data_IF_848951081089
#
_entry.id   IF_848951081089
#
_cell.length_a   1.000
_cell.length_b   1.000
_cell.length_c   1.000
_cell.angle_alpha   90.00
_cell.angle_beta   90.00
_cell.angle_gamma   90.00
#
_symmetry.space_group_name_H-M   'P 1'
#
loop_
_entity.id
_entity.type
_entity.pdbx_description
1 polymer ?
#
# COMPACT_ATOMS: atom_id res chain seq x y z
N UNK A 1 -43.19 3.73 -7.82
CA UNK A 1 -42.42 3.78 -9.04
C UNK A 1 -41.40 5.19 -8.86
N UNK A 2 -40.51 5.11 -9.04
CA UNK A 2 -39.68 6.31 -8.72
C UNK A 2 -37.98 6.14 -7.96
N UNK A 3 -37.34 4.85 -8.13
CA UNK A 3 -35.88 5.15 -7.95
C UNK A 3 -35.29 6.17 -6.70
N UNK A 4 -35.24 5.71 -5.88
CA UNK A 4 -33.49 5.31 -4.67
C UNK A 4 -33.07 6.38 -5.07
N UNK A 5 -32.67 7.06 -4.39
CA UNK A 5 -31.62 8.17 -4.79
C UNK A 5 -30.18 7.32 -3.54
N UNK A 6 -29.51 6.91 -4.42
CA UNK A 6 -28.33 6.17 -3.62
C UNK A 6 -27.21 7.08 -3.06
N UNK A 7 -27.55 6.89 -2.22
CA UNK A 7 -26.46 7.37 -0.64
C UNK A 7 -25.25 7.29 -0.78
N UNK A 8 -24.43 8.49 -1.51
CA UNK A 8 -23.35 8.69 -1.82
C UNK A 8 -21.92 8.45 -0.61
N UNK A 9 -21.97 7.78 0.03
CA UNK A 9 -21.11 7.05 1.35
C UNK A 9 -19.60 7.64 0.59
N UNK A 10 -19.05 9.01 0.59
CA UNK A 10 -18.29 9.35 0.01
C UNK A 10 -16.86 8.45 0.94
N UNK A 11 -15.95 7.47 0.31
CA UNK A 11 -14.77 7.00 0.44
C UNK A 11 -14.02 8.06 1.24
N UNK A 12 -13.28 7.59 2.17
CA UNK A 12 -12.43 9.03 3.53
C UNK A 12 -10.76 8.84 2.53
N UNK A 13 -11.29 10.29 1.86
CA UNK A 13 -9.95 10.81 1.02
C UNK A 13 -8.84 11.20 1.80
N UNK A 14 -9.05 10.98 2.99
CA UNK A 14 -7.73 11.08 3.99
C UNK A 14 -6.26 10.75 3.67
N UNK A 15 -6.30 9.40 2.06
CA UNK A 15 -4.72 9.61 2.24
C UNK A 15 -4.64 10.37 0.80
N UNK A 16 -5.55 10.11 -0.08
CA UNK A 16 -5.46 11.57 -1.22
C UNK A 16 -4.95 12.77 -1.38
N UNK A 17 -5.46 13.39 -0.20
CA UNK A 17 -5.27 14.71 -0.02
C UNK A 17 -3.73 15.15 1.27
N UNK A 18 -3.00 14.05 1.08
CA UNK A 18 -1.74 14.05 2.12
C UNK A 18 -0.59 14.82 1.11
N UNK A 19 -0.93 15.01 -0.52
CA UNK A 19 0.24 15.61 -1.25
C UNK A 19 0.78 14.34 -1.88
N UNK A 20 0.19 13.14 -2.08
CA UNK A 20 0.37 12.16 -2.64
C UNK A 20 -0.02 12.32 -3.83
N UNK A 21 0.28 13.24 -4.90
CA UNK A 21 0.14 12.79 -6.17
C UNK A 21 0.56 11.62 -6.85
N UNK A 22 -0.22 10.36 -7.24
CA UNK A 22 -0.03 9.68 -7.68
C UNK A 22 0.80 9.68 -8.89
N UNK A 23 1.96 9.51 -9.84
CA UNK A 23 2.54 9.74 -10.64
C UNK A 23 1.43 10.07 -11.73
N UNK A 24 1.85 11.47 -12.13
CA UNK A 24 0.68 12.19 -13.43
C UNK A 24 0.74 11.19 -14.96
N UNK A 25 -0.42 10.86 -15.14
CA UNK A 25 -0.78 10.31 -16.41
C UNK A 25 -0.32 10.54 -17.50
N UNK A 26 1.11 10.51 -17.59
CA UNK A 26 2.12 10.61 -18.99
C UNK A 26 2.22 9.48 -19.46
N UNK A 27 2.02 8.28 -18.38
CA UNK A 27 2.00 6.47 -18.87
C UNK A 27 0.76 6.45 -19.01
N UNK A 28 0.25 5.26 -19.66
CA UNK A 28 -1.07 4.70 -19.72
C UNK A 28 -1.07 3.55 -19.30
N UNK A 29 0.07 3.54 -18.26
CA UNK A 29 0.26 2.18 -17.42
C UNK A 29 0.25 2.53 -15.77
N UNK A 30 -0.35 2.67 -14.61
CA UNK A 30 0.01 2.47 -13.26
C UNK A 30 1.25 1.70 -12.95
N UNK A 31 2.09 2.15 -12.42
CA UNK A 31 3.06 0.63 -11.91
C UNK A 31 3.64 1.19 -10.49
N UNK A 32 3.07 0.39 -9.17
CA UNK A 32 2.80 0.70 -8.40
C UNK A 32 2.99 -0.43 -7.13
N UNK A 33 3.51 -0.60 -6.02
CA UNK A 33 3.92 -1.47 -5.17
C UNK A 33 3.29 -0.79 -3.58
N UNK A 34 2.30 -2.23 -3.78
CA UNK A 34 1.75 -1.82 -2.17
C UNK A 34 2.70 -3.08 -1.13
N UNK A 35 2.98 -2.83 -0.24
CA UNK A 35 3.39 -3.71 1.34
C UNK A 35 2.45 -2.99 2.92
N UNK A 36 2.39 -4.52 2.55
CA UNK A 36 2.01 -4.48 4.21
C UNK A 36 2.62 -5.55 5.27
N UNK A 37 2.95 -4.73 6.05
CA UNK A 37 3.79 -5.11 7.63
C UNK A 37 2.71 -6.30 8.13
N UNK A 38 2.62 -7.55 8.38
CA UNK A 38 1.89 -8.62 9.54
C UNK A 38 2.62 -8.98 10.48
N UNK A 39 3.28 -8.27 10.73
CA UNK A 39 4.21 -8.40 12.10
C UNK A 39 3.46 -8.82 13.05
N UNK A 40 2.41 -8.22 13.14
CA UNK A 40 1.11 -8.24 14.21
C UNK A 40 0.90 -6.44 14.77
N UNK A 41 1.24 -5.67 13.77
CA UNK A 41 0.76 -4.35 14.52
C UNK A 41 -0.25 -3.74 13.66
N UNK A 42 -0.28 -4.09 12.52
CA UNK A 42 -1.47 -3.52 11.21
C UNK A 42 -2.37 -4.78 12.01
N UNK A 43 -4.07 -4.08 11.94
CA UNK A 43 -4.95 -4.98 12.04
C UNK A 43 -6.02 -4.71 11.05
N UNK A 44 -6.68 -6.09 10.57
CA UNK A 44 -7.34 -6.57 9.60
C UNK A 44 -8.66 -5.45 8.98
N UNK A 45 -8.93 -4.44 10.19
CA UNK A 45 -9.56 -3.48 9.59
C UNK A 45 -9.27 -2.16 9.30
N UNK A 46 -7.79 -1.70 9.58
CA UNK A 46 -6.38 -1.16 8.66
C UNK A 46 -6.07 -1.26 7.81
N UNK A 47 -6.04 -2.95 7.36
CA UNK A 47 -5.57 -3.53 5.95
C UNK A 47 -6.83 -3.21 4.96
N UNK A 48 -8.02 -3.14 5.49
CA UNK A 48 -9.21 -3.44 5.24
C UNK A 48 -9.50 -2.25 4.56
N UNK A 49 -9.63 -0.83 5.46
CA UNK A 49 -9.67 0.60 5.36
C UNK A 49 -8.80 0.69 4.38
N UNK A 50 -7.50 0.65 4.19
CA UNK A 50 -6.16 1.00 3.03
C UNK A 50 -6.30 0.42 1.47
N UNK A 51 -6.91 -0.89 1.90
CA UNK A 51 -6.78 -1.81 1.21
C UNK A 51 -7.95 -0.90 -0.53
N UNK A 52 -9.36 -0.42 0.48
CA UNK A 52 -10.75 0.24 0.05
C UNK A 52 -9.75 1.21 -0.47
N UNK A 53 -9.66 2.10 0.04
CA UNK A 53 -8.95 3.52 -0.47
C UNK A 53 -8.24 3.02 -2.04
N UNK A 54 -6.92 2.45 -2.06
CA UNK A 54 -5.97 1.86 -2.88
C UNK A 54 -7.21 1.36 -3.64
N UNK A 55 -8.09 0.34 -3.85
CA UNK A 55 -8.96 0.13 -4.98
C UNK A 55 -9.70 1.28 -5.33
N UNK A 56 -9.67 2.14 -4.46
CA UNK A 56 -10.28 3.58 -5.31
C UNK A 56 -10.03 4.62 -5.91
N UNK A 57 -8.78 4.78 -5.34
CA UNK A 57 -7.65 5.39 -6.42
C UNK A 57 -7.31 4.59 -7.51
N UNK A 58 -7.64 3.30 -7.34
CA UNK A 58 -7.00 2.63 -8.56
C UNK A 58 -8.26 2.72 -10.04
N UNK A 59 -9.18 3.23 -9.52
CA UNK A 59 -10.56 3.15 -10.13
C UNK A 59 -10.43 4.32 -11.55
N UNK A 60 -9.52 5.97 -11.25
CA UNK A 60 -8.92 6.70 -11.76
C UNK A 60 -7.76 6.67 -12.64
N UNK A 61 -7.36 5.44 -12.99
CA UNK A 61 -5.90 5.20 -13.76
C UNK A 61 -6.73 3.59 -15.43
N UNK A 62 -6.85 4.21 -16.16
CA UNK A 62 -7.05 2.66 -17.58
C UNK A 62 -6.59 1.87 -17.44
N UNK A 63 -5.22 2.15 -17.10
CA UNK A 63 -4.33 0.22 -17.09
C UNK A 63 -3.61 0.78 -15.79
N UNK A 64 -3.38 -0.67 -15.09
CA UNK A 64 -2.42 -0.61 -13.84
C UNK A 64 -1.67 -1.63 -13.52
N UNK A 65 -0.85 -1.99 -13.39
CA UNK A 65 -0.18 -3.28 -12.88
C UNK A 65 0.48 -2.70 -11.30
N UNK A 66 -0.62 -3.79 -10.20
CA UNK A 66 -0.29 -3.61 -8.95
C UNK A 66 0.66 -4.83 -8.18
N UNK A 67 1.45 -4.14 -7.30
CA UNK A 67 2.66 -5.41 -6.98
C UNK A 67 1.88 -5.33 -5.48
N UNK A 68 1.05 -6.56 -4.86
CA UNK A 68 1.22 -6.24 -3.50
C UNK A 68 1.55 -7.84 -2.69
N UNK A 69 2.59 -6.72 -1.97
CA UNK A 69 3.48 -7.68 -0.85
C UNK A 69 2.91 -7.80 0.50
N UNK A 70 2.80 -8.80 1.12
CA UNK A 70 2.42 -9.55 2.74
C UNK A 70 4.06 -9.45 3.10
N UNK A 71 4.89 -8.40 4.24
CA UNK A 71 6.06 -8.91 4.72
C UNK A 71 5.80 -8.98 6.43
N UNK A 72 6.63 -9.70 7.06
CA UNK A 72 7.32 -9.77 8.50
C UNK A 72 8.54 -9.37 8.13
N UNK A 73 9.33 -10.86 9.12
CA UNK A 73 10.59 -10.86 8.94
C UNK A 73 10.80 -11.07 7.10
N UNK A 74 10.11 -11.41 6.10
CA UNK A 74 10.47 -12.37 5.26
C UNK A 74 9.02 -11.76 4.14
N UNK A 75 9.13 -11.86 2.91
CA UNK A 75 8.06 -11.67 2.15
C UNK A 75 7.43 -13.03 1.76
N UNK A 76 5.94 -13.16 3.04
CA UNK A 76 4.88 -14.80 2.58
C UNK A 76 3.87 -14.06 1.57
N UNK A 77 3.66 -13.91 1.09
CA UNK A 77 2.56 -13.28 0.07
C UNK A 77 2.83 -12.55 -0.78
N UNK A 78 2.81 -12.62 -2.92
CA UNK A 78 2.93 -11.59 -3.23
C UNK A 78 1.64 -11.89 -4.22
N UNK A 79 1.42 -10.86 -4.77
CA UNK A 79 0.31 -10.77 -5.80
C UNK A 79 0.56 -9.54 -7.36
N UNK A 80 0.71 -10.40 -7.86
CA UNK A 80 0.40 -8.93 -9.14
C UNK A 80 -1.38 -8.59 -9.45
N UNK A 81 -1.61 -7.95 -9.38
CA UNK A 81 -2.66 -7.28 -9.34
C UNK A 81 -3.17 -6.43 -10.64
N UNK A 82 -3.90 -6.86 -11.94
CA UNK A 82 -4.18 -6.03 -13.25
C UNK A 82 -5.41 -5.67 -13.54
N UNK A 83 -6.27 -6.09 -12.67
CA UNK A 83 -7.93 -6.24 -12.53
C UNK A 83 -8.13 -6.17 -10.79
N UNK A 84 -9.40 -5.49 -10.71
CA UNK A 84 -9.95 -5.39 -8.98
C UNK A 84 -9.99 -6.13 -8.68
N UNK A 85 -10.45 -7.86 -9.00
CA UNK A 85 -10.88 -9.06 -8.42
C UNK A 85 -9.39 -9.39 -8.02
N UNK A 86 -8.01 -9.33 -8.64
CA UNK A 86 -7.16 -10.17 -8.20
C UNK A 86 -6.42 -9.93 -6.44
N UNK A 87 -7.51 -8.77 -6.38
CA UNK A 87 -6.63 -8.26 -4.79
C UNK A 87 -7.37 -8.83 -3.78
N UNK A 88 -8.78 -9.47 -4.43
CA UNK A 88 -9.56 -10.13 -3.53
C UNK A 88 -9.06 -11.83 -3.10
N UNK A 89 -7.95 -12.14 -3.34
CA UNK A 89 -6.97 -13.25 -2.83
C UNK A 89 -6.25 -12.94 -1.92
N UNK A 90 -5.71 -11.63 -2.40
CA UNK A 90 -4.45 -11.12 -1.13
C UNK A 90 -4.75 -11.03 0.08
N UNK A 91 -6.07 -10.38 0.64
CA UNK A 91 -6.66 -10.09 2.03
C UNK A 91 -6.93 -11.46 2.60
N UNK A 92 -6.62 -12.70 2.59
CA UNK A 92 -6.67 -13.66 2.66
C UNK A 92 -5.94 -14.70 2.91
N UNK A 93 -5.14 -14.40 2.86
CA UNK A 93 -2.88 -15.00 2.43
C UNK A 93 -2.48 -14.42 3.75
N UNK A 94 -2.70 -13.35 4.10
CA UNK A 94 -2.11 -12.47 5.49
C UNK A 94 -2.10 -13.37 6.56
N UNK A 95 -0.92 -13.59 6.79
CA UNK A 95 0.08 -14.41 7.98
C UNK A 95 1.32 -13.58 8.75
N UNK A 96 1.09 -13.96 10.02
CA UNK A 96 1.72 -12.54 10.35
C UNK A 96 2.38 -13.93 11.84
N UNK A 97 3.74 -12.66 12.44
CA UNK A 97 4.12 -13.18 14.02
C UNK A 97 6.11 -13.26 13.60
N UNK A 98 6.42 -13.42 13.11
CA UNK A 98 7.94 -13.27 12.94
C UNK A 98 9.01 -12.27 13.17
N UNK A 99 8.55 -11.28 13.42
CA UNK A 99 9.57 -9.95 13.64
C UNK A 99 9.42 -9.23 12.09
N UNK A 100 9.95 -8.56 12.32
CA UNK A 100 9.76 -6.73 11.12
C UNK A 100 10.62 -6.67 10.56
N UNK A 101 11.22 -7.07 9.45
CA UNK A 101 12.09 -6.08 8.03
C UNK A 101 11.92 -5.52 6.87
N UNK A 102 11.83 -4.99 6.68
CA UNK A 102 11.27 -4.24 5.61
C UNK A 102 12.36 -4.00 4.24
N UNK A 103 13.58 -4.92 4.51
CA UNK A 103 14.27 -4.66 3.31
C UNK A 103 13.46 -6.27 2.31
N UNK A 104 13.48 -7.16 3.04
CA UNK A 104 12.46 -8.15 1.81
C UNK A 104 11.84 -7.33 0.36
N UNK A 105 10.77 -6.47 1.23
CA UNK A 105 10.09 -6.03 0.02
C UNK A 105 11.06 -4.92 -1.14
N UNK A 106 12.17 -4.44 -0.70
CA UNK A 106 12.69 -3.53 -1.60
C UNK A 106 13.47 -4.46 -2.22
N UNK A 107 13.87 -5.68 -1.96
CA UNK A 107 14.72 -6.57 -2.91
C UNK A 107 14.39 -7.52 -3.94
N UNK A 108 12.40 -7.70 -3.48
CA UNK A 108 11.68 -8.13 -4.24
C UNK A 108 11.54 -7.11 -5.69
N UNK A 109 11.24 -5.95 -5.31
CA UNK A 109 11.42 -5.16 -5.97
C UNK A 109 12.56 -4.14 -7.20
N UNK A 110 13.34 -4.54 -6.50
CA UNK A 110 14.85 -4.20 -7.10
C UNK A 110 15.02 -3.74 -8.33
N UNK A 111 14.63 -5.06 -9.27
CA UNK A 111 14.59 -5.28 -10.94
C UNK A 111 13.49 -4.60 -11.67
N UNK A 112 12.15 -4.04 -10.81
CA UNK A 112 10.53 -4.60 -11.55
C UNK A 112 10.82 -3.00 -11.29
N UNK A 113 9.83 -2.78 -12.66
CA UNK A 113 9.42 -1.33 -13.11
C UNK A 113 8.77 -0.31 -12.49
N UNK A 114 8.33 -0.34 -10.82
CA UNK A 114 8.03 0.21 -10.12
C UNK A 114 8.10 1.67 -9.98
N UNK A 115 7.07 2.30 -10.20
CA UNK A 115 7.35 3.94 -10.04
C UNK A 115 7.08 4.51 -8.43
N UNK A 116 6.31 3.88 -8.04
CA UNK A 116 6.03 4.17 -6.36
C UNK A 116 5.89 2.25 -5.44
N UNK A 117 6.37 3.05 -4.30
CA UNK A 117 5.98 1.65 -3.10
C UNK A 117 5.14 2.41 -1.89
N UNK A 118 4.38 2.03 -1.52
CA UNK A 118 3.16 2.57 -0.71
C UNK A 118 3.45 1.22 0.23
N UNK A 119 3.97 1.66 1.67
CA UNK A 119 4.01 0.64 2.54
C UNK A 119 3.17 0.81 4.01
N UNK A 120 2.06 -0.22 4.19
CA UNK A 120 1.90 -0.19 5.83
C UNK A 120 2.48 -0.66 6.54
N UNK A 121 2.64 0.33 7.64
CA UNK A 121 3.38 -0.64 9.16
C UNK A 121 3.35 0.36 10.10
N UNK A 122 3.72 -0.31 11.08
CA UNK A 122 4.23 0.55 12.50
C UNK A 122 5.20 1.13 12.20
N UNK A 123 6.35 0.78 11.53
CA UNK A 123 7.44 1.37 11.22
C UNK A 123 8.43 0.84 12.28
N UNK A 124 8.35 -0.20 13.03
CA UNK A 124 9.15 -1.03 13.89
C UNK A 124 10.02 -1.67 13.14
N UNK A 125 11.08 -1.55 12.41
CA UNK A 125 11.59 -2.40 11.64
C UNK A 125 13.03 -2.07 10.95
N UNK A 126 13.54 -2.94 10.28
CA UNK A 126 15.19 -2.75 10.02
C UNK A 126 14.75 -1.79 8.64
N UNK A 127 14.47 -0.66 8.37
CA UNK A 127 14.70 -0.13 6.98
C UNK A 127 15.96 -0.35 5.71
N UNK A 128 16.13 -0.52 4.93
CA UNK A 128 16.91 -0.27 3.88
C UNK A 128 18.16 0.45 3.79
N UNK A 129 19.25 -0.05 3.87
CA UNK A 129 20.34 1.39 3.42
C UNK A 129 20.61 2.12 2.54
N UNK A 130 19.86 1.81 1.18
CA UNK A 130 19.89 2.52 0.24
C UNK A 130 18.02 2.77 -0.19
N UNK A 131 18.49 3.81 -0.73
CA UNK A 131 16.91 4.57 -1.07
C UNK A 131 16.98 4.49 -1.96
N UNK A 132 15.63 3.38 -2.83
CA UNK A 132 15.56 3.08 -4.18
C UNK A 132 15.51 4.07 -5.01
N UNK A 133 15.36 4.03 -6.38
CA UNK A 133 14.93 5.16 -7.28
C UNK A 133 13.70 5.84 -7.53
N UNK A 134 12.31 4.65 -6.97
CA UNK A 134 11.02 4.70 -7.00
C UNK A 134 10.59 5.82 -5.92
N UNK A 135 9.39 6.28 -5.99
CA UNK A 135 8.94 7.30 -4.73
C UNK A 135 8.37 6.34 -3.97
N UNK A 136 8.64 6.57 -2.38
CA UNK A 136 8.16 5.57 -1.47
C UNK A 136 7.85 6.34 -0.17
N UNK A 137 6.28 5.92 -0.02
CA UNK A 137 5.66 6.15 1.08
C UNK A 137 4.97 5.37 2.12
N UNK A 138 5.47 5.90 3.53
CA UNK A 138 5.53 4.71 4.81
C UNK A 138 3.49 5.16 5.07
N UNK A 139 2.89 4.85 5.43
CA UNK A 139 1.72 4.75 5.45
C UNK A 139 1.86 4.26 7.24
N UNK A 140 1.82 4.96 8.43
CA UNK A 140 2.49 4.79 9.73
C UNK A 140 1.18 4.60 10.45
N UNK A 141 0.62 3.90 11.46
CA UNK A 141 -0.26 4.11 12.29
C UNK A 141 -0.03 4.25 13.86
N UNK A 142 1.42 4.49 13.71
CA UNK A 142 1.72 5.31 15.11
C UNK A 142 2.50 6.48 14.74
N UNK A 143 2.61 7.37 15.85
CA UNK A 143 3.70 8.64 16.15
C UNK A 143 4.91 8.28 16.57
N UNK A 144 5.52 7.39 17.04
CA UNK A 144 7.10 7.18 17.52
C UNK A 144 8.37 6.89 16.89
N UNK A 145 7.83 6.39 15.66
CA UNK A 145 8.84 6.38 14.66
C UNK A 145 8.82 7.08 13.29
N UNK A 146 10.12 7.57 13.27
CA UNK A 146 9.75 8.30 11.67
C UNK A 146 11.22 7.22 10.55
N UNK A 147 10.15 7.08 9.53
CA UNK A 147 11.40 6.25 8.53
C UNK A 147 12.59 7.69 8.02
N UNK A 148 13.89 6.73 8.07
CA UNK A 148 14.97 7.82 7.23
C UNK A 148 14.79 8.35 6.54
N UNK A 149 13.70 8.15 5.53
CA UNK A 149 13.36 9.00 4.00
C UNK A 149 12.69 7.94 3.64
N UNK A 150 11.82 9.02 2.43
CA UNK A 150 10.37 8.80 2.07
C UNK A 150 9.47 9.39 2.64
N UNK A 151 8.34 9.15 2.01
CA UNK A 151 6.92 10.78 2.69
C UNK A 151 6.50 9.53 3.28
N UNK A 152 5.77 10.39 4.72
CA UNK A 152 5.27 9.83 5.85
C UNK A 152 3.39 10.36 5.82
N UNK A 153 2.61 9.32 5.94
CA UNK A 153 1.43 9.24 6.21
C UNK A 153 1.19 8.79 7.09
N UNK A 154 0.40 9.51 8.34
CA UNK A 154 0.05 9.09 9.29
C UNK A 154 -1.63 8.43 9.59
N UNK A 155 -1.85 7.18 10.32
CA UNK A 155 -3.12 7.14 10.65
C UNK A 155 -3.16 7.38 11.61
N UNK A 156 -4.03 8.60 11.57
CA UNK A 156 -4.91 9.53 12.67
C UNK A 156 -6.19 8.49 13.49
N UNK A 157 -5.77 7.80 14.25
CA UNK A 157 -7.14 7.41 15.08
C UNK A 157 -8.25 8.61 15.47
#
# INVERSE_FOLDING_TARGET
>A
MGRESADWKRPNRKFLRSGFYFPTLKSQRLEVAFAVDTSGSVSDDELRDFMSEVKGALDSFPSYKVRLLACDADVHTEVTAERRGDFDGFAKEIRGGGGTSFVPVFDELKDEPVKALVYLTDGHGNFPDKIPSYDVLWVINNRDVDPPWGKVIRLTA
#
